data_IF_938484151818
#
_entry.id   IF_938484151818
#
_cell.length_a   1.000
_cell.length_b   1.000
_cell.length_c   1.000
_cell.angle_alpha   90.00
_cell.angle_beta   90.00
_cell.angle_gamma   90.00
#
_symmetry.space_group_name_H-M   'P 1'
#
loop_
_entity.id
_entity.type
_entity.pdbx_description
1 polymer ?
#
# COMPACT_ATOMS: atom_id res chain seq x y z
N UNK A 1 2.34 -1.25 -34.43
CA UNK A 1 1.70 -1.87 -33.24
C UNK A 1 2.88 -3.23 -33.66
N UNK A 2 3.81 -3.83 -33.62
CA UNK A 2 4.48 -5.09 -34.17
C UNK A 2 3.76 -6.38 -33.72
N UNK A 3 3.22 -7.27 -34.31
CA UNK A 3 2.35 -8.57 -34.44
C UNK A 3 3.84 -9.19 -33.08
N UNK A 4 2.99 -9.85 -31.92
CA UNK A 4 4.25 -10.16 -30.89
C UNK A 4 4.78 -11.46 -31.61
N UNK A 5 4.16 -12.20 -32.73
CA UNK A 5 5.03 -13.02 -33.63
C UNK A 5 6.44 -13.09 -34.46
N UNK A 6 5.90 -11.79 -34.97
CA UNK A 6 7.40 -11.00 -35.55
C UNK A 6 8.41 -10.85 -34.41
N UNK A 7 8.80 -10.24 -33.55
CA UNK A 7 9.52 -10.45 -32.13
C UNK A 7 10.13 -11.49 -31.80
N UNK A 8 9.43 -12.44 -31.76
CA UNK A 8 9.65 -14.05 -31.40
C UNK A 8 11.00 -14.24 -32.46
N UNK A 9 10.14 -14.41 -34.02
CA UNK A 9 10.48 -14.41 -34.79
C UNK A 9 12.16 -13.95 -34.98
N UNK A 10 11.89 -13.16 -34.89
CA UNK A 10 13.49 -12.12 -35.13
C UNK A 10 14.36 -12.51 -33.96
N UNK A 11 14.30 -12.22 -32.56
CA UNK A 11 14.34 -13.32 -31.52
C UNK A 11 15.20 -14.70 -31.90
N UNK A 12 14.36 -15.50 -32.61
CA UNK A 12 14.96 -16.71 -32.99
C UNK A 12 16.01 -16.67 -34.11
N UNK A 13 15.55 -15.76 -35.00
CA UNK A 13 16.60 -15.59 -36.25
C UNK A 13 18.10 -14.72 -35.46
N UNK A 14 17.77 -14.02 -34.58
CA UNK A 14 19.15 -13.54 -34.76
C UNK A 14 19.90 -13.80 -33.34
N UNK A 15 19.14 -14.83 -32.33
CA UNK A 15 20.15 -16.25 -31.31
C UNK A 15 19.92 -17.42 -31.47
N UNK A 16 19.71 -17.82 -32.90
CA UNK A 16 19.17 -19.77 -32.48
C UNK A 16 19.66 -20.40 -31.77
N UNK A 17 20.94 -20.22 -31.26
CA UNK A 17 21.33 -21.27 -30.05
C UNK A 17 21.19 -20.67 -28.65
N UNK A 18 20.16 -19.98 -28.71
CA UNK A 18 19.12 -19.77 -27.38
C UNK A 18 18.10 -20.70 -27.29
N UNK A 19 17.67 -21.05 -28.49
CA UNK A 19 16.40 -21.87 -28.61
C UNK A 19 16.35 -23.38 -29.01
N UNK A 20 15.88 -24.22 -28.33
CA UNK A 20 15.76 -25.54 -28.20
C UNK A 20 14.31 -25.79 -28.73
N UNK A 21 13.87 -26.70 -29.51
CA UNK A 21 12.63 -27.21 -29.79
C UNK A 21 12.62 -28.78 -29.33
N UNK A 22 11.24 -28.50 -28.31
CA UNK A 22 11.44 -30.00 -27.48
C UNK A 22 10.26 -30.61 -28.54
N UNK A 23 10.01 -31.97 -28.60
CA UNK A 23 9.01 -32.69 -28.95
C UNK A 23 8.23 -32.82 -27.45
N UNK A 24 7.21 -32.59 -26.85
CA UNK A 24 6.53 -33.26 -26.15
C UNK A 24 5.67 -34.30 -26.69
N UNK A 25 5.83 -35.24 -25.95
CA UNK A 25 4.57 -36.47 -25.77
C UNK A 25 3.47 -36.68 -24.92
N UNK A 26 2.67 -35.86 -24.82
CA UNK A 26 1.95 -35.85 -23.50
C UNK A 26 0.91 -37.65 -23.40
N UNK A 27 1.60 -38.33 -22.57
CA UNK A 27 0.89 -39.66 -22.21
C UNK A 27 -0.42 -39.29 -21.54
N UNK A 28 -1.53 -40.55 -21.44
CA UNK A 28 -2.82 -40.11 -20.74
C UNK A 28 -2.44 -39.58 -19.32
N UNK A 29 -0.85 -40.07 -18.34
CA UNK A 29 -1.24 -40.08 -17.11
C UNK A 29 -1.24 -38.23 -17.09
N UNK A 30 0.05 -37.75 -17.95
CA UNK A 30 0.42 -36.25 -17.56
C UNK A 30 -0.77 -35.26 -18.21
N UNK A 31 -1.88 -36.02 -19.35
CA UNK A 31 -2.82 -35.38 -19.59
C UNK A 31 -3.78 -35.02 -18.16
N UNK A 32 -4.02 -36.24 -17.62
CA UNK A 32 -4.90 -36.25 -16.28
C UNK A 32 -4.42 -35.13 -14.95
N UNK A 33 -3.04 -34.99 -14.82
CA UNK A 33 -2.01 -33.90 -14.39
C UNK A 33 -2.46 -32.52 -14.81
N UNK A 34 -2.39 -32.29 -15.87
CA UNK A 34 -2.87 -30.98 -16.94
C UNK A 34 -4.35 -30.61 -16.87
N UNK A 35 -5.38 -31.63 -16.90
CA UNK A 35 -6.84 -31.62 -16.76
C UNK A 35 -7.12 -30.74 -15.14
N UNK A 36 -6.47 -31.30 -13.92
CA UNK A 36 -6.39 -31.67 -13.02
C UNK A 36 -5.92 -29.56 -12.39
N UNK A 37 -4.83 -29.23 -12.79
CA UNK A 37 -4.15 -28.41 -12.82
C UNK A 37 -5.02 -26.97 -13.95
N UNK A 38 -5.20 -27.31 -14.87
CA UNK A 38 -6.30 -25.94 -15.27
C UNK A 38 -6.79 -25.06 -14.72
N UNK A 39 -7.55 -25.51 -13.80
CA UNK A 39 -8.37 -24.47 -13.11
C UNK A 39 -7.97 -23.15 -12.18
N UNK A 40 -6.43 -24.03 -11.74
CA UNK A 40 -5.33 -23.51 -10.68
C UNK A 40 -5.05 -22.18 -11.47
N UNK A 41 -4.56 -22.18 -12.99
CA UNK A 41 -4.09 -21.77 -13.70
C UNK A 41 -5.07 -20.64 -14.52
N UNK A 42 -6.11 -20.47 -13.92
CA UNK A 42 -7.02 -20.32 -15.13
C UNK A 42 -7.72 -20.48 -16.33
N UNK A 43 -7.16 -21.63 -16.71
CA UNK A 43 -6.90 -21.98 -18.01
C UNK A 43 -8.77 -22.98 -18.38
N UNK A 44 -9.78 -23.17 -19.57
CA UNK A 44 -10.67 -23.65 -19.75
C UNK A 44 -10.58 -24.83 -19.19
N UNK A 45 -11.36 -25.29 -18.93
CA UNK A 45 -11.10 -27.48 -19.55
C UNK A 45 -11.11 -27.90 -20.36
N UNK A 46 -11.69 -27.45 -21.56
CA UNK A 46 -11.88 -28.17 -22.47
C UNK A 46 -10.71 -27.28 -23.63
N UNK A 47 -9.98 -26.45 -23.23
CA UNK A 47 -9.45 -25.91 -24.35
C UNK A 47 -8.00 -26.61 -25.24
N UNK A 48 -7.53 -26.65 -26.36
CA UNK A 48 -6.64 -27.38 -26.90
C UNK A 48 -5.44 -27.05 -26.36
N UNK A 49 -5.05 -25.73 -25.60
CA UNK A 49 -4.06 -25.01 -24.96
C UNK A 49 -3.81 -25.78 -23.59
N UNK A 50 -4.88 -26.59 -22.96
CA UNK A 50 -4.80 -27.68 -22.09
C UNK A 50 -4.08 -28.67 -22.21
N UNK A 51 -3.64 -29.06 -23.53
CA UNK A 51 -2.80 -30.37 -23.45
C UNK A 51 -1.36 -30.19 -24.00
N UNK A 52 -0.82 -28.24 -23.32
CA UNK A 52 0.35 -28.72 -23.62
C UNK A 52 1.09 -28.12 -22.33
N UNK A 53 2.46 -28.51 -21.79
CA UNK A 53 2.71 -27.96 -20.37
C UNK A 53 3.21 -26.59 -20.53
N UNK A 54 3.36 -25.77 -21.93
CA UNK A 54 3.43 -24.53 -21.90
C UNK A 54 2.96 -23.16 -21.14
N UNK A 55 1.49 -23.70 -21.65
CA UNK A 55 0.88 -22.14 -21.42
C UNK A 55 0.23 -21.92 -19.57
N UNK A 56 0.44 -23.72 -18.76
CA UNK A 56 0.35 -23.69 -17.54
C UNK A 56 1.75 -22.73 -16.63
N UNK A 57 2.81 -23.28 -17.40
CA UNK A 57 4.39 -22.95 -16.63
C UNK A 57 4.40 -20.87 -16.90
N UNK A 58 3.68 -20.34 -18.03
CA UNK A 58 3.55 -19.03 -18.46
C UNK A 58 2.42 -18.41 -17.55
N UNK A 59 1.66 -18.85 -17.03
CA UNK A 59 0.20 -18.36 -16.03
C UNK A 59 1.36 -18.37 -14.68
N UNK A 60 1.87 -19.20 -14.33
CA UNK A 60 2.67 -19.80 -13.31
C UNK A 60 3.43 -18.63 -13.21
N UNK A 61 4.54 -18.48 -13.78
CA UNK A 61 5.33 -17.54 -13.78
C UNK A 61 4.93 -16.16 -13.71
N UNK A 62 3.53 -16.25 -14.26
CA UNK A 62 3.54 -14.55 -14.52
C UNK A 62 2.81 -14.01 -12.72
N UNK A 63 2.06 -15.36 -12.43
CA UNK A 63 1.18 -15.24 -10.78
C UNK A 63 2.65 -14.92 -9.78
N UNK A 64 4.13 -15.76 -9.96
CA UNK A 64 5.13 -15.45 -8.95
C UNK A 64 6.02 -13.96 -9.59
N UNK A 65 5.78 -13.60 -10.99
CA UNK A 65 6.74 -12.21 -11.04
C UNK A 65 5.83 -11.23 -11.20
N UNK A 66 4.44 -10.96 -10.75
CA UNK A 66 3.71 -10.25 -10.21
C UNK A 66 3.38 -10.22 -8.55
N UNK A 67 4.60 -11.04 -8.04
CA UNK A 67 4.08 -11.25 -6.47
C UNK A 67 4.92 -9.59 -5.78
N UNK A 68 4.83 -9.35 -4.61
CA UNK A 68 5.77 -8.53 -4.46
C UNK A 68 7.20 -8.88 -4.09
N UNK A 69 8.40 -7.50 -4.15
CA UNK A 69 9.89 -8.00 -4.18
C UNK A 69 9.62 -8.56 -2.45
N UNK A 70 9.37 -8.21 -1.37
CA UNK A 70 9.34 -9.34 -0.04
C UNK A 70 9.02 -10.84 -0.13
N UNK A 71 7.81 -11.41 -0.80
CA UNK A 71 7.35 -12.47 -1.22
C UNK A 71 8.62 -13.57 -1.73
N UNK A 72 9.65 -12.43 -2.70
CA UNK A 72 10.54 -13.42 -3.24
C UNK A 72 11.70 -13.58 -2.08
N UNK A 73 11.59 -12.94 -1.63
CA UNK A 73 13.15 -13.02 -0.86
C UNK A 73 12.95 -13.43 1.05
N UNK A 74 11.87 -13.39 1.08
CA UNK A 74 11.64 -13.76 2.70
C UNK A 74 11.91 -15.53 2.86
N UNK A 75 12.32 -15.46 4.28
CA UNK A 75 12.76 -17.06 3.99
C UNK A 75 11.20 -17.76 5.68
N UNK A 76 10.59 -16.66 5.68
CA UNK A 76 9.35 -16.60 6.50
C UNK A 76 8.07 -17.70 6.10
N UNK A 77 8.58 -18.58 5.21
CA UNK A 77 7.34 -19.49 4.41
C UNK A 77 7.55 -20.88 4.76
N UNK A 78 6.56 -21.73 4.47
CA UNK A 78 6.57 -23.28 4.45
C UNK A 78 7.86 -23.82 3.92
N UNK A 79 8.29 -24.94 4.29
CA UNK A 79 9.23 -25.34 3.79
C UNK A 79 8.90 -26.06 1.83
N UNK A 80 7.55 -26.55 1.52
CA UNK A 80 6.59 -26.49 0.68
C UNK A 80 6.60 -25.04 -0.31
N UNK A 81 6.00 -24.15 0.25
CA UNK A 81 6.25 -23.17 -0.64
C UNK A 81 7.55 -22.38 -1.35
N UNK A 82 8.28 -22.50 -0.47
CA UNK A 82 9.94 -22.10 -0.32
C UNK A 82 10.24 -23.04 -1.69
N UNK A 83 10.08 -24.40 -1.68
CA UNK A 83 10.71 -25.45 -2.20
C UNK A 83 9.97 -24.66 -4.06
N UNK A 84 8.45 -24.96 -4.11
CA UNK A 84 7.63 -23.98 -4.97
C UNK A 84 8.79 -22.95 -5.81
N UNK A 85 8.31 -22.13 -4.79
CA UNK A 85 9.03 -20.76 -5.50
C UNK A 85 10.74 -20.82 -5.98
N UNK A 86 11.29 -21.64 -5.14
CA UNK A 86 12.68 -21.98 -6.12
C UNK A 86 12.26 -22.51 -7.47
N UNK A 87 10.92 -23.77 -7.40
CA UNK A 87 11.29 -24.51 -8.71
C UNK A 87 10.89 -23.13 -9.59
N UNK A 88 9.81 -22.66 -9.19
CA UNK A 88 9.41 -21.61 -10.41
C UNK A 88 10.62 -20.51 -10.56
N UNK A 89 10.99 -20.34 -9.96
CA UNK A 89 12.68 -19.16 -9.96
C UNK A 89 13.33 -19.87 -10.87
N UNK A 90 13.70 -21.41 -11.26
CA UNK A 90 15.11 -21.81 -11.63
C UNK A 90 14.89 -22.49 -12.74
N UNK A 91 13.26 -22.42 -13.15
CA UNK A 91 12.17 -23.29 -14.30
C UNK A 91 13.04 -23.01 -15.62
N UNK A 92 13.94 -23.99 -16.15
CA UNK A 92 14.77 -24.20 -17.34
C UNK A 92 13.68 -24.72 -18.85
N UNK A 93 12.62 -25.62 -18.47
CA UNK A 93 12.05 -26.78 -19.45
C UNK A 93 10.14 -26.72 -18.81
N UNK A 94 9.64 -26.42 -19.28
CA UNK A 94 8.55 -26.67 -19.10
C UNK A 94 7.36 -27.73 -18.81
N UNK A 95 8.46 -29.19 -19.05
CA UNK A 95 7.80 -30.01 -19.22
C UNK A 95 8.21 -30.95 -17.72
N UNK A 96 9.26 -30.47 -17.49
CA UNK A 96 10.35 -31.17 -16.47
C UNK A 96 9.97 -30.42 -15.12
N UNK A 97 9.59 -29.13 -15.26
CA UNK A 97 8.77 -28.21 -14.46
C UNK A 97 7.71 -28.79 -13.95
N UNK A 98 6.58 -29.15 -14.61
CA UNK A 98 5.09 -29.92 -14.01
C UNK A 98 5.22 -30.56 -13.57
N UNK A 99 6.00 -31.75 -14.10
CA UNK A 99 5.88 -33.09 -13.99
C UNK A 99 7.21 -33.79 -13.16
N UNK A 100 8.26 -32.91 -12.87
CA UNK A 100 9.21 -33.13 -11.59
C UNK A 100 9.52 -32.16 -10.98
N UNK A 101 9.83 -31.01 -11.63
CA UNK A 101 10.15 -30.19 -10.19
C UNK A 101 9.39 -29.74 -9.01
N UNK A 102 8.33 -29.37 -10.11
CA UNK A 102 7.19 -29.12 -8.88
C UNK A 102 5.94 -30.12 -8.01
N UNK A 103 6.07 -31.60 -8.76
CA UNK A 103 5.99 -32.64 -7.64
C UNK A 103 6.80 -32.82 -6.65
N UNK A 104 8.03 -32.83 -7.06
CA UNK A 104 9.12 -33.03 -5.95
C UNK A 104 9.04 -31.72 -4.87
N UNK A 105 8.84 -30.50 -5.43
CA UNK A 105 8.49 -29.70 -4.61
C UNK A 105 7.39 -29.58 -3.67
N UNK A 106 6.26 -30.39 -3.98
CA UNK A 106 5.28 -30.38 -3.31
C UNK A 106 5.84 -31.47 -1.97
N UNK A 107 6.87 -32.24 -2.74
CA UNK A 107 6.82 -33.90 -1.54
C UNK A 107 6.38 -35.00 -2.76
N UNK A 108 6.41 -34.73 -3.75
CA UNK A 108 5.65 -36.24 -4.14
C UNK A 108 6.37 -36.52 -5.27
N UNK A 109 6.20 -37.74 -5.76
CA UNK A 109 7.43 -38.09 -6.58
C UNK A 109 6.96 -37.40 -8.29
N UNK A 110 8.05 -37.99 -9.03
CA UNK A 110 7.73 -37.33 -10.63
C UNK A 110 6.69 -38.09 -11.24
N UNK A 111 5.63 -37.27 -12.21
CA UNK A 111 4.26 -37.96 -12.53
C UNK A 111 5.61 -38.01 -14.44
N UNK A 112 6.77 -38.21 -14.36
CA UNK A 112 7.46 -38.71 -15.65
C UNK A 112 7.46 -40.35 -15.64
N UNK A 113 7.10 -40.76 -14.92
CA UNK A 113 7.00 -42.16 -14.93
C UNK A 113 5.76 -42.97 -14.87
N UNK A 114 4.57 -42.43 -14.81
CA UNK A 114 3.40 -42.72 -15.47
C UNK A 114 2.31 -43.65 -14.45
N UNK A 115 2.30 -43.47 -13.10
CA UNK A 115 1.60 -43.47 -12.56
C UNK A 115 0.78 -42.42 -11.56
N UNK A 116 -0.43 -41.78 -12.05
CA UNK A 116 -0.70 -40.49 -11.32
C UNK A 116 -2.33 -40.10 -10.97
N UNK A 117 -3.11 -41.05 -10.69
CA UNK A 117 -4.43 -40.68 -10.59
C UNK A 117 -4.60 -40.18 -9.04
N UNK A 118 -4.18 -40.95 -7.76
CA UNK A 118 -4.06 -40.29 -6.58
C UNK A 118 -3.27 -39.17 -6.45
N UNK A 119 -2.39 -39.41 -6.89
CA UNK A 119 -0.93 -38.10 -6.56
C UNK A 119 -1.10 -36.97 -7.24
N UNK A 120 -2.13 -37.02 -8.47
CA UNK A 120 -2.15 -35.94 -8.79
C UNK A 120 -3.45 -34.47 -8.25
N UNK A 121 -4.15 -35.14 -7.52
CA UNK A 121 -5.05 -34.48 -6.86
C UNK A 121 -4.13 -34.15 -5.80
N UNK A 122 -3.50 -34.44 -4.74
CA UNK A 122 -2.52 -34.05 -4.08
C UNK A 122 -1.77 -33.30 -4.28
N UNK A 123 -1.39 -33.45 -5.42
CA UNK A 123 -0.21 -32.44 -6.10
C UNK A 123 -0.60 -31.08 -6.14
N UNK A 124 -1.72 -31.28 -6.90
CA UNK A 124 -2.68 -29.89 -6.99
C UNK A 124 -3.19 -28.92 -5.91
N UNK A 125 -3.48 -29.41 -4.97
CA UNK A 125 -3.95 -29.32 -3.59
C UNK A 125 -2.89 -28.41 -3.21
N UNK A 126 -1.78 -29.23 -2.78
CA UNK A 126 -0.08 -28.65 -2.23
C UNK A 126 0.37 -27.72 -3.36
N UNK A 127 0.52 -27.27 -4.11
CA UNK A 127 0.17 -26.54 -5.31
C UNK A 127 -0.53 -25.03 -4.80
N UNK A 128 -1.76 -25.44 -4.88
CA UNK A 128 -2.49 -24.39 -4.47
C UNK A 128 -2.25 -23.83 -3.30
N UNK A 129 -2.23 -24.20 -2.53
CA UNK A 129 -1.64 -23.84 -0.91
C UNK A 129 -0.33 -23.38 -1.22
N UNK A 130 0.54 -23.73 -1.60
CA UNK A 130 1.98 -23.41 -1.90
C UNK A 130 1.94 -21.60 -2.43
N UNK A 131 1.18 -21.93 -3.64
CA UNK A 131 1.03 -20.67 -4.63
C UNK A 131 0.20 -19.50 -3.73
N UNK A 132 -1.08 -19.53 -2.79
CA UNK A 132 -1.95 -18.86 -2.14
C UNK A 132 -1.13 -18.58 -0.78
N UNK A 133 -0.29 -18.94 -0.12
CA UNK A 133 1.01 -19.02 1.06
C UNK A 133 1.94 -17.69 0.36
N UNK A 134 2.36 -17.45 -1.23
CA UNK A 134 3.21 -16.78 -1.54
C UNK A 134 2.44 -15.99 -1.73
N UNK A 135 0.84 -15.66 -2.43
CA UNK A 135 0.53 -14.69 -2.43
C UNK A 135 -0.18 -13.89 -1.31
N UNK A 136 0.08 -14.14 -0.15
CA UNK A 136 -0.48 -13.96 1.10
C UNK A 136 0.70 -13.28 1.64
N UNK A 137 1.68 -13.73 1.85
CA UNK A 137 2.78 -13.54 2.27
C UNK A 137 3.26 -11.91 2.35
N UNK A 138 2.85 -11.07 1.95
CA UNK A 138 3.13 -9.51 2.16
C UNK A 138 2.08 -9.17 2.80
N UNK A 139 0.84 -9.47 2.04
CA UNK A 139 -0.51 -9.36 3.58
C UNK A 139 -0.27 -10.12 5.27
N UNK A 140 0.15 -10.84 5.27
CA UNK A 140 0.83 -11.35 6.29
C UNK A 140 1.63 -10.31 7.54
N UNK A 141 2.72 -9.97 6.29
CA UNK A 141 3.66 -8.64 6.92
C UNK A 141 3.40 -7.93 7.37
N UNK A 142 2.02 -7.17 6.57
CA UNK A 142 1.41 -6.31 7.26
C UNK A 142 0.28 -6.02 8.80
N UNK A 143 -0.48 -7.19 8.67
CA UNK A 143 -0.90 -7.66 9.95
C UNK A 143 -0.07 -8.11 10.84
N UNK A 144 1.40 -8.63 10.87
CA UNK A 144 1.99 -8.67 11.37
C UNK A 144 2.88 -7.54 12.01
N UNK A 145 2.94 -6.44 11.03
CA UNK A 145 3.65 -4.87 11.81
C UNK A 145 2.70 -4.19 12.70
N UNK A 146 1.05 -4.43 12.12
CA UNK A 146 -0.05 -3.39 12.48
C UNK A 146 0.38 -4.12 14.21
N UNK A 147 0.27 -5.47 14.20
CA UNK A 147 0.07 -6.25 15.62
C UNK A 147 1.49 -5.99 16.60
N UNK A 148 2.45 -6.28 16.07
CA UNK A 148 3.68 -5.84 16.77
C UNK A 148 3.47 -4.28 17.79
N UNK A 149 2.90 -3.25 16.11
CA UNK A 149 2.88 -1.85 16.92
C UNK A 149 1.93 -1.32 17.96
N UNK A 150 0.93 -2.49 17.83
CA UNK A 150 -0.28 -2.21 18.39
C UNK A 150 0.36 -3.02 19.71
N UNK A 151 1.06 -4.05 19.77
CA UNK A 151 1.26 -4.59 21.35
C UNK A 151 2.49 -3.64 21.90
N UNK A 152 3.03 -2.83 21.08
CA UNK A 152 4.31 -2.36 21.86
C UNK A 152 4.32 -1.13 22.38
N UNK A 153 2.75 -0.37 21.63
CA UNK A 153 2.40 1.31 22.39
C UNK A 153 1.29 0.63 22.68
N UNK A 154 1.11 -0.88 23.77
CA UNK A 154 -0.13 -1.28 24.14
C UNK A 154 -1.33 -0.60 24.28
N UNK A 155 -1.59 -0.71 22.57
CA UNK A 155 -2.91 -0.12 22.25
C UNK A 155 -4.24 -0.62 22.78
N UNK A 156 -5.44 -0.05 22.71
CA UNK A 156 -6.79 -0.54 23.45
C UNK A 156 -7.52 -0.72 22.55
N UNK A 157 -7.44 -0.03 21.44
CA UNK A 157 -8.55 -0.03 20.19
C UNK A 157 -8.64 -1.12 19.71
N UNK A 158 -9.61 -1.75 19.20
CA UNK A 158 -9.43 -3.00 17.80
C UNK A 158 -9.74 -2.44 16.40
N UNK A 159 -8.96 -2.59 15.26
CA UNK A 159 -8.93 -2.34 14.01
C UNK A 159 -8.03 -1.28 13.98
N UNK A 160 -7.24 -1.59 12.13
CA UNK A 160 -6.50 -0.86 11.96
C UNK A 160 -6.29 0.89 12.41
N UNK A 161 -7.35 1.48 11.75
CA UNK A 161 -7.42 2.69 11.70
C UNK A 161 -8.00 2.94 13.40
N UNK A 162 -8.70 2.58 14.44
CA UNK A 162 -8.49 3.26 15.64
C UNK A 162 -7.46 2.80 16.38
N UNK A 163 -6.63 1.94 15.72
CA UNK A 163 -5.45 1.88 16.43
C UNK A 163 -4.40 2.86 15.80
N UNK A 164 -3.85 3.75 14.74
CA UNK A 164 -3.92 4.47 13.93
C UNK A 164 -4.06 5.82 14.96
N UNK A 165 -5.17 5.87 14.99
CA UNK A 165 -6.23 7.11 15.93
C UNK A 165 -5.58 7.64 17.57
N UNK A 166 -5.76 6.36 18.11
CA UNK A 166 -5.11 5.94 19.26
C UNK A 166 -3.69 6.47 19.37
N UNK A 167 -3.18 5.94 18.50
CA UNK A 167 -1.32 6.23 18.51
C UNK A 167 -0.86 7.69 18.05
N UNK A 168 -1.55 7.95 17.10
CA UNK A 168 -1.30 9.85 16.80
C UNK A 168 -1.87 10.67 17.52
N UNK A 169 -2.71 10.59 18.66
CA UNK A 169 -3.36 11.44 19.35
C UNK A 169 -2.28 11.50 20.93
N UNK A 170 -1.77 10.20 20.96
CA UNK A 170 -0.87 10.12 22.31
C UNK A 170 0.24 10.25 21.58
N UNK A 171 0.72 10.20 20.55
CA UNK A 171 2.27 11.28 19.53
C UNK A 171 1.80 12.10 19.49
N UNK A 172 0.84 13.16 19.31
CA UNK A 172 0.94 14.65 18.95
C UNK A 172 1.19 15.04 20.43
N UNK A 173 0.32 14.63 21.34
CA UNK A 173 1.29 15.16 23.19
C UNK A 173 2.33 15.55 23.47
N UNK A 174 3.03 14.32 22.79
CA UNK A 174 4.55 13.98 22.89
C UNK A 174 5.05 15.25 22.06
N UNK A 175 5.06 14.67 20.98
CA UNK A 175 6.20 15.62 19.75
C UNK A 175 6.58 17.03 20.43
N UNK A 176 5.56 17.60 21.09
CA UNK A 176 5.60 19.23 21.87
C UNK A 176 7.10 19.29 22.61
N UNK A 177 7.39 18.11 23.26
CA UNK A 177 8.22 17.95 24.44
C UNK A 177 9.40 16.77 23.95
N UNK A 178 9.55 16.22 23.15
CA UNK A 178 10.45 15.39 22.79
C UNK A 178 11.66 15.78 22.37
N UNK A 179 12.70 15.77 22.99
CA UNK A 179 14.24 16.25 22.67
C UNK A 179 15.00 14.78 22.01
N UNK A 180 14.69 13.75 21.82
CA UNK A 180 15.64 12.79 21.25
C UNK A 180 15.09 12.46 19.85
N UNK A 181 15.67 12.65 19.18
CA UNK A 181 15.65 12.79 17.84
C UNK A 181 14.96 11.82 17.05
N UNK A 182 15.27 10.08 17.02
CA UNK A 182 14.56 9.35 16.64
C UNK A 182 13.55 9.01 17.08
N UNK A 183 12.94 9.02 18.93
CA UNK A 183 11.34 9.79 19.23
C UNK A 183 10.84 10.08 18.34
N UNK A 184 11.65 11.43 17.91
CA UNK A 184 10.78 12.88 17.38
C UNK A 184 10.05 12.37 16.02
N UNK A 185 11.10 11.45 15.23
CA UNK A 185 10.93 11.37 14.13
C UNK A 185 9.87 10.49 13.83
N UNK A 186 9.72 9.42 14.79
CA UNK A 186 8.47 8.35 15.06
C UNK A 186 7.18 9.41 15.61
N UNK A 187 7.20 10.08 16.01
CA UNK A 187 6.28 11.00 16.40
C UNK A 187 5.52 11.60 15.24
N UNK A 188 6.55 12.50 14.69
CA UNK A 188 6.48 13.37 13.65
C UNK A 188 5.75 12.24 11.85
N UNK A 189 5.94 11.09 12.27
CA UNK A 189 5.42 9.92 11.20
C UNK A 189 4.11 9.27 12.15
N UNK A 190 3.99 9.39 12.66
CA UNK A 190 2.79 8.78 13.71
C UNK A 190 1.94 9.23 13.46
N UNK A 191 1.91 11.03 13.72
CA UNK A 191 1.09 11.83 13.57
C UNK A 191 0.53 12.44 11.96
N UNK A 192 1.03 11.46 10.78
CA UNK A 192 0.85 11.83 9.61
C UNK A 192 -0.42 11.36 9.21
N UNK A 193 -1.21 12.29 8.56
CA UNK A 193 -2.46 12.09 8.29
C UNK A 193 -2.84 11.77 6.46
N UNK A 194 -1.83 12.56 5.79
CA UNK A 194 -1.61 12.52 4.55
C UNK A 194 -2.06 11.02 4.00
N UNK A 195 -1.26 10.15 4.30
CA UNK A 195 -1.15 8.54 4.42
C UNK A 195 -2.63 8.06 4.20
N UNK A 196 -2.89 6.47 3.63
CA UNK A 196 -3.94 5.81 3.94
C UNK A 196 -3.46 4.55 5.32
N UNK A 197 -4.48 4.02 5.96
CA UNK A 197 -4.04 3.28 7.21
C UNK A 197 -2.90 2.09 6.65
N UNK A 198 -2.83 1.69 5.45
CA UNK A 198 -1.94 1.08 5.01
C UNK A 198 -0.43 1.27 5.08
N UNK A 199 -0.45 2.93 4.34
CA UNK A 199 0.28 3.40 4.03
C UNK A 199 1.13 3.97 5.47
N UNK A 200 0.40 4.00 6.40
CA UNK A 200 0.93 4.97 7.52
C UNK A 200 1.34 3.83 7.88
N UNK A 201 1.43 2.48 8.41
CA UNK A 201 1.77 1.57 8.91
C UNK A 201 3.29 0.91 7.87
N UNK A 202 2.62 1.03 6.90
CA UNK A 202 4.51 0.68 5.67
C UNK A 202 5.49 1.95 5.99
N UNK A 203 5.19 3.24 6.23
CA UNK A 203 5.95 4.64 6.72
C UNK A 203 5.94 4.06 7.89
N UNK A 204 5.56 3.63 8.89
CA UNK A 204 6.07 3.69 10.14
C UNK A 204 7.37 2.67 10.23
N UNK A 205 6.90 1.19 9.90
CA UNK A 205 7.81 0.19 9.55
C UNK A 205 8.84 0.88 8.56
N UNK A 206 8.77 1.11 7.61
CA UNK A 206 10.23 1.87 7.09
C UNK A 206 10.82 3.08 7.77
N UNK A 207 10.04 3.71 8.60
CA UNK A 207 11.00 4.53 9.22
C UNK A 207 12.04 3.58 10.40
N UNK A 208 11.87 2.58 11.06
CA UNK A 208 11.94 1.99 11.80
C UNK A 208 13.28 0.67 11.34
N UNK A 209 12.72 0.33 10.16
CA UNK A 209 13.65 -0.58 9.32
C UNK A 209 14.65 0.02 8.62
N UNK A 210 14.16 1.28 8.22
CA UNK A 210 15.40 2.02 7.86
C UNK A 210 15.12 1.50 5.85
N UNK A 211 14.11 1.48 5.45
CA UNK A 211 13.46 0.50 4.13
C UNK A 211 12.10 0.19 3.94
N UNK A 212 11.85 0.03 2.77
CA UNK A 212 9.86 0.16 2.85
C UNK A 212 10.14 -1.44 3.13
N UNK A 213 8.72 -1.66 3.43
CA UNK A 213 8.44 -3.32 3.92
C UNK A 213 8.55 -4.48 2.84
N UNK A 214 7.84 -3.62 1.75
CA UNK A 214 7.51 -3.92 0.30
C UNK A 214 9.56 -4.80 -0.30
N UNK A 215 10.09 -4.05 0.30
CA UNK A 215 12.00 -4.38 0.00
C UNK A 215 12.65 -5.37 1.23
N UNK A 216 11.81 -5.64 1.91
CA UNK A 216 12.65 -6.02 3.68
C UNK A 216 13.00 -7.06 2.72
N UNK A 217 14.20 -8.14 3.64
CA UNK A 217 14.03 -9.28 3.66
C UNK A 217 14.47 -9.55 5.04
N UNK A 218 14.24 -10.76 5.92
CA UNK A 218 14.52 -11.42 7.46
C UNK A 218 15.03 -10.82 8.46
N UNK A 219 16.33 -9.94 8.05
CA UNK A 219 16.96 -9.25 9.12
C UNK A 219 16.98 -7.69 8.58
N UNK A 220 15.75 -7.30 7.66
CA UNK A 220 15.01 -5.64 8.03
C UNK A 220 13.75 -5.95 8.97
N UNK A 221 13.61 -6.93 9.24
CA UNK A 221 12.36 -7.17 10.37
C UNK A 221 12.56 -7.69 11.41
N UNK A 222 13.76 -8.18 11.69
CA UNK A 222 14.47 -8.28 12.69
C UNK A 222 15.01 -6.79 13.31
N UNK A 223 15.42 -5.98 12.07
CA UNK A 223 15.96 -4.41 13.00
C UNK A 223 14.64 -4.24 13.38
N UNK A 224 13.61 -3.94 12.52
CA UNK A 224 12.24 -3.44 13.11
C UNK A 224 11.61 -3.53 14.28
N UNK A 225 11.45 -5.14 14.75
CA UNK A 225 11.39 -5.38 15.99
C UNK A 225 12.30 -5.17 16.99
N UNK A 226 13.52 -5.01 16.59
CA UNK A 226 14.24 -4.13 17.54
C UNK A 226 14.24 -2.80 17.68
N UNK A 227 14.34 -2.00 17.05
CA UNK A 227 14.03 -0.62 16.48
C UNK A 227 12.57 -0.52 17.76
N UNK A 228 11.57 -0.86 17.19
CA UNK A 228 10.34 -0.48 17.45
C UNK A 228 10.32 -0.83 19.03
N UNK A 229 10.44 -2.02 19.69
CA UNK A 229 11.11 -1.95 21.10
C UNK A 229 11.72 -1.00 22.24
N UNK A 230 12.79 -0.33 21.40
CA UNK A 230 13.72 0.60 21.80
C UNK A 230 13.06 1.74 21.59
N UNK A 231 11.75 2.36 20.97
CA UNK A 231 11.48 3.44 20.10
C UNK A 231 9.86 3.27 21.20
N UNK A 232 9.09 2.39 21.57
CA UNK A 232 8.28 2.24 22.26
C UNK A 232 8.53 2.27 23.53
N UNK A 233 9.63 1.76 24.24
CA UNK A 233 10.19 1.91 25.85
C UNK A 233 10.61 3.44 25.99
N UNK A 234 11.13 4.17 25.32
CA UNK A 234 11.27 5.47 25.16
C UNK A 234 10.11 6.33 25.00
N UNK A 235 9.23 6.36 24.10
CA UNK A 235 7.75 6.79 24.16
C UNK A 235 7.01 6.68 25.94
N UNK A 236 7.04 5.04 25.99
CA UNK A 236 6.10 5.04 27.19
C UNK A 236 6.81 6.00 28.47
N UNK A 237 8.21 5.77 28.42
CA UNK A 237 9.01 6.39 29.70
C UNK A 237 8.69 7.68 29.96
N UNK A 238 8.26 8.65 28.55
CA UNK A 238 8.40 10.26 28.27
C UNK A 238 6.63 10.57 28.53
N UNK A 239 5.46 9.24 28.15
CA UNK A 239 4.06 9.85 27.93
C UNK A 239 3.64 10.20 29.72
N UNK A 240 3.94 9.56 30.04
CA UNK A 240 3.60 10.18 31.90
C UNK A 240 3.52 11.40 32.33
N UNK A 241 5.25 11.91 31.97
CA UNK A 241 5.84 12.67 32.95
C UNK A 241 4.52 13.92 31.77
N UNK A 242 3.96 13.90 30.64
CA UNK A 242 3.04 14.87 30.19
C UNK A 242 1.78 14.76 30.02
N UNK A 243 1.28 13.21 29.88
CA UNK A 243 -0.01 13.07 30.36
C UNK A 243 -0.80 13.59 32.07
N UNK A 244 0.21 13.84 32.92
CA UNK A 244 -0.19 14.95 34.35
C UNK A 244 -0.25 16.27 33.85
N UNK A 245 0.43 16.62 33.19
CA UNK A 245 0.95 18.08 32.74
C UNK A 245 -0.36 18.41 32.24
N UNK A 246 -0.47 18.09 31.54
CA UNK A 246 -1.89 18.38 30.37
C UNK A 246 -3.18 18.37 31.65
N UNK A 247 -3.10 17.37 32.12
CA UNK A 247 -4.31 17.52 33.19
C UNK A 247 -4.53 18.38 34.66
N UNK A 248 -3.12 18.94 34.78
CA UNK A 248 -3.09 19.97 35.84
C UNK A 248 -3.04 21.54 35.05
N UNK A 249 -2.63 21.73 33.89
CA UNK A 249 -2.80 22.56 33.20
C UNK A 249 -3.98 23.44 32.68
N UNK A 250 -5.05 22.29 33.02
CA UNK A 250 -6.56 22.63 33.47
C UNK A 250 -7.38 23.39 34.29
N UNK A 251 -6.47 23.42 35.53
CA UNK A 251 -7.05 23.02 37.15
C UNK A 251 -6.45 25.10 37.62
N UNK A 252 -5.87 25.51 36.74
CA UNK A 252 -5.34 26.65 37.54
C UNK A 252 -6.09 27.92 36.35
N UNK A 253 -7.25 28.39 35.96
CA UNK A 253 -7.51 30.07 36.09
C UNK A 253 -8.59 30.12 37.17
N UNK A 254 -8.55 31.03 38.16
CA UNK A 254 -8.55 31.46 39.00
C UNK A 254 -9.89 32.46 38.88
N UNK A 255 -11.41 32.21 39.81
CA UNK A 255 -12.19 33.27 40.33
C UNK A 255 -11.83 34.01 40.68
N UNK A 256 -11.83 35.05 40.12
CA UNK A 256 -12.33 36.71 40.86
C UNK A 256 -12.35 37.92 40.03
N UNK A 257 -13.73 37.54 39.69
CA UNK A 257 -14.59 39.00 40.35
C UNK A 257 -15.18 39.74 39.57
N UNK A 258 -16.87 39.96 39.89
CA UNK A 258 -18.09 40.87 39.41
C UNK A 258 -17.96 42.15 38.95
N UNK A 259 -19.00 42.19 38.34
CA UNK A 259 -19.10 43.80 37.82
C UNK A 259 -20.35 44.00 36.53
N UNK A 260 -21.60 43.76 36.36
CA UNK A 260 -22.31 44.18 35.77
C UNK A 260 -22.06 45.27 34.32
N UNK A 261 -22.74 44.66 33.42
CA UNK A 261 -24.12 44.89 32.41
C UNK A 261 -24.84 44.71 31.66
N UNK A 262 -25.81 44.74 31.36
CA UNK A 262 -27.26 44.57 30.51
C UNK A 262 -27.05 44.61 29.27
N UNK A 263 -27.96 43.76 28.14
CA UNK A 263 -28.63 44.39 27.66
C UNK A 263 -29.02 43.04 26.76
N UNK A 264 -30.43 42.29 27.30
CA UNK A 264 -31.07 42.18 26.40
C UNK A 264 -31.23 41.64 24.88
N UNK A 265 -31.97 40.76 24.64
CA UNK A 265 -32.94 40.08 23.57
C UNK A 265 -33.20 38.92 23.25
N UNK A 266 -34.72 38.96 24.03
CA UNK A 266 -35.64 37.90 23.83
C UNK A 266 -36.10 37.33 22.20
N UNK A 267 -35.87 36.38 21.83
CA UNK A 267 -37.34 35.68 21.32
C UNK A 267 -37.34 34.09 20.82
N UNK A 268 -37.15 32.56 21.38
CA UNK A 268 -38.50 32.55 21.60
C UNK A 268 -38.99 30.93 20.76
N UNK A 269 -38.88 30.02 21.13
CA UNK A 269 -39.69 28.63 20.96
C UNK A 269 -39.45 27.39 19.98
N UNK A 270 -40.24 26.63 20.00
CA UNK A 270 -39.88 25.47 21.04
C UNK A 270 -39.11 24.21 21.23
N UNK A 271 -39.40 23.69 22.15
CA UNK A 271 -39.11 22.20 22.34
C UNK A 271 -39.89 21.06 21.66
N UNK A 272 -39.01 19.82 21.29
CA UNK A 272 -39.37 18.57 21.47
C UNK A 272 -38.54 17.82 21.10
N UNK A 273 -37.80 16.92 21.64
CA UNK A 273 -37.42 15.42 21.36
C UNK A 273 -36.52 15.01 20.14
N UNK A 274 -35.09 14.30 20.67
CA UNK A 274 -34.84 12.87 20.70
C UNK A 274 -34.73 12.55 18.86
N UNK A 275 -33.14 11.62 18.71
CA UNK A 275 -32.62 10.89 17.93
C UNK A 275 -32.06 11.59 16.46
N UNK A 276 -31.08 11.75 16.67
CA UNK A 276 -30.17 11.78 15.22
C UNK A 276 -28.44 11.91 15.39
N UNK A 277 -27.80 11.10 15.01
CA UNK A 277 -26.89 11.08 14.11
C UNK A 277 -25.69 12.09 13.93
N UNK A 278 -24.45 11.87 14.02
CA UNK A 278 -23.27 12.48 13.12
C UNK A 278 -22.12 11.53 13.26
N UNK A 279 -21.83 11.23 12.69
CA UNK A 279 -21.03 11.10 11.03
C UNK A 279 -19.19 11.61 11.17
N UNK A 280 -18.45 10.88 10.67
CA UNK A 280 -16.82 11.35 10.45
C UNK A 280 -17.22 12.88 9.75
N UNK A 281 -15.91 13.85 10.02
CA UNK A 281 -15.81 15.33 9.22
C UNK A 281 -16.37 15.34 8.12
N UNK A 282 -17.20 16.05 7.75
CA UNK A 282 -17.37 16.23 5.86
C UNK A 282 -15.75 16.62 5.38
N UNK A 283 -15.62 15.94 4.95
CA UNK A 283 -14.59 16.80 3.49
C UNK A 283 -15.32 16.95 2.52
N UNK A 284 -14.63 17.96 1.92
CA UNK A 284 -14.88 18.38 0.30
C UNK A 284 -14.00 18.28 -0.59
N UNK A 285 -14.45 16.91 -1.04
CA UNK A 285 -13.13 16.71 -2.75
C UNK A 285 -12.95 17.96 -3.46
N UNK A 286 -12.13 18.45 -3.98
CA UNK A 286 -12.68 19.33 -5.10
C UNK A 286 -11.87 18.64 -6.63
N UNK A 287 -12.09 18.76 -7.82
CA UNK A 287 -11.50 18.09 -8.77
C UNK A 287 -11.07 19.34 -9.84
N UNK A 288 -9.71 18.45 -10.01
CA UNK A 288 -9.35 20.10 -10.91
C UNK A 288 -9.02 19.36 -12.45
N UNK A 289 -9.66 19.69 -13.19
CA UNK A 289 -9.09 19.30 -14.50
C UNK A 289 -7.96 20.01 -15.35
N UNK A 290 -6.99 20.50 -16.11
CA UNK A 290 -6.38 20.99 -16.45
C UNK A 290 -6.05 20.52 -17.92
N UNK A 291 -6.73 20.98 -18.99
CA UNK A 291 -6.18 20.44 -20.21
C UNK A 291 -5.95 21.72 -21.06
N UNK A 292 -4.28 21.75 -21.17
CA UNK A 292 -3.88 22.42 -22.39
C UNK A 292 -3.82 21.90 -23.59
N UNK A 293 -3.60 22.78 -24.94
CA UNK A 293 -4.38 22.14 -26.49
C UNK A 293 -3.75 21.15 -26.65
N UNK A 294 -2.77 20.76 -26.15
CA UNK A 294 -2.01 19.36 -26.41
C UNK A 294 -1.41 18.14 -25.44
N UNK A 295 -1.69 18.45 -23.89
CA UNK A 295 -0.69 17.48 -23.60
C UNK A 295 -1.93 16.53 -22.34
N UNK A 296 -1.47 15.37 -22.16
CA UNK A 296 -2.65 14.59 -21.62
C UNK A 296 -2.96 15.11 -20.53
N UNK A 297 -4.49 15.00 -20.21
CA UNK A 297 -5.40 15.11 -18.99
C UNK A 297 -4.62 14.58 -17.69
N UNK A 298 -4.36 15.61 -16.80
CA UNK A 298 -3.56 15.39 -15.53
C UNK A 298 -4.78 15.50 -14.30
N UNK A 299 -5.05 14.84 -13.80
CA UNK A 299 -6.00 14.73 -12.71
C UNK A 299 -5.65 15.13 -11.34
N UNK A 300 -5.49 16.04 -10.86
CA UNK A 300 -4.92 16.51 -9.40
C UNK A 300 -5.97 16.47 -7.93
N UNK A 301 -6.34 15.95 -7.38
CA UNK A 301 -6.82 15.59 -5.98
C UNK A 301 -6.17 16.39 -4.97
N UNK A 302 -6.51 17.65 -4.47
CA UNK A 302 -6.07 18.73 -3.24
C UNK A 302 -7.53 17.93 -2.60
N UNK A 303 -6.95 17.84 -1.00
CA UNK A 303 -7.60 17.23 0.22
C UNK A 303 -7.62 18.73 1.28
N UNK A 304 -8.31 19.01 1.07
CA UNK A 304 -8.54 20.63 2.10
C UNK A 304 -9.78 20.25 3.28
N UNK A 305 -8.80 20.97 4.61
CA UNK A 305 -9.65 20.59 5.19
C UNK A 305 -10.61 21.92 5.90
N UNK A 306 -12.11 21.64 6.11
CA UNK A 306 -13.42 22.46 6.13
C UNK A 306 -12.63 23.94 7.13
N UNK A 307 -12.14 23.60 8.08
CA UNK A 307 -11.18 24.54 9.03
C UNK A 307 -10.36 26.00 8.13
N UNK A 308 -10.06 25.66 6.76
CA UNK A 308 -9.31 26.43 5.68
C UNK A 308 -9.58 26.81 4.75
N UNK A 309 -11.28 26.30 4.51
CA UNK A 309 -12.14 27.19 3.54
C UNK A 309 -12.09 28.78 3.49
N UNK A 310 -12.28 29.38 4.49
CA UNK A 310 -12.12 30.87 4.83
C UNK A 310 -10.70 31.62 3.75
N UNK A 311 -9.66 30.27 4.08
CA UNK A 311 -8.28 31.05 3.27
C UNK A 311 -8.14 30.25 2.21
N UNK A 312 -8.73 29.60 1.53
CA UNK A 312 -9.32 29.36 0.30
C UNK A 312 -9.93 30.18 -0.62
N UNK A 313 -10.81 30.87 0.51
CA UNK A 313 -11.81 31.51 -0.43
C UNK A 313 -11.21 33.14 -0.33
N UNK A 314 -10.56 33.41 0.56
CA UNK A 314 -9.42 34.68 0.42
C UNK A 314 -8.32 34.62 -0.66
N UNK A 315 -7.88 33.53 -0.97
CA UNK A 315 -6.98 33.06 -1.90
C UNK A 315 -7.67 33.07 -3.35
N UNK A 316 -8.75 32.45 -3.69
CA UNK A 316 -9.25 32.72 -4.66
C UNK A 316 -10.15 34.49 -4.70
N UNK A 317 -10.08 35.32 -3.86
CA UNK A 317 -10.38 36.69 -3.41
C UNK A 317 -9.37 37.80 -4.48
N UNK A 318 -8.12 37.17 -4.15
CA UNK A 318 -6.81 38.15 -4.45
C UNK A 318 -6.68 37.04 -5.91
N UNK A 319 -6.36 36.45 -6.52
CA UNK A 319 -6.49 36.40 -7.53
C UNK A 319 -7.58 36.55 -8.49
N UNK A 320 -8.97 36.44 -8.32
CA UNK A 320 -9.81 37.01 -8.77
C UNK A 320 -9.63 38.82 -9.18
N UNK A 321 -9.40 39.33 -7.92
CA UNK A 321 -9.05 40.87 -8.14
C UNK A 321 -7.49 40.79 -9.30
N UNK A 322 -6.34 40.40 -9.32
CA UNK A 322 -5.42 40.23 -9.73
C UNK A 322 -5.68 39.69 -11.36
N UNK A 323 -6.85 39.08 -10.99
CA UNK A 323 -7.43 38.93 -13.19
C UNK A 323 -8.48 39.66 -13.79
N UNK A 324 -8.75 40.91 -12.83
CA UNK A 324 -9.62 41.73 -13.06
C UNK A 324 -8.56 42.93 -13.82
N UNK A 325 -7.87 42.98 -12.63
CA UNK A 325 -6.55 44.46 -12.74
C UNK A 325 -5.76 43.68 -13.65
N UNK A 326 -5.14 42.62 -14.43
CA UNK A 326 -5.03 42.30 -15.65
C UNK A 326 -5.56 42.77 -16.79
N UNK A 327 -5.27 43.61 -17.47
CA UNK A 327 -5.99 44.40 -18.83
C UNK A 327 -6.29 43.79 -20.19
N UNK A 328 -6.66 42.10 -19.55
CA UNK A 328 -6.71 41.44 -21.08
C UNK A 328 -8.31 41.00 -20.80
N UNK A 329 -8.77 41.14 -21.44
CA UNK A 329 -10.40 40.73 -21.54
C UNK A 329 -10.70 39.53 -22.03
N UNK A 330 -9.76 38.71 -22.26
CA UNK A 330 -9.87 37.31 -23.26
C UNK A 330 -10.27 36.43 -22.06
N UNK A 331 -11.15 35.49 -21.62
CA UNK A 331 -11.36 34.85 -20.62
C UNK A 331 -10.36 33.53 -20.59
N UNK A 332 -10.46 33.09 -21.64
CA UNK A 332 -9.60 31.73 -22.31
C UNK A 332 -7.86 32.08 -21.87
N UNK A 333 -7.38 33.55 -22.37
CA UNK A 333 -6.04 33.95 -21.90
C UNK A 333 -5.75 34.00 -20.20
N UNK A 334 -6.88 34.52 -19.82
CA UNK A 334 -7.01 34.40 -18.17
C UNK A 334 -7.06 32.94 -17.62
N UNK A 335 -7.97 32.45 -18.18
CA UNK A 335 -7.37 30.63 -17.93
C UNK A 335 -6.91 29.75 -17.33
N UNK A 336 -5.76 30.34 -19.06
CA UNK A 336 -4.62 29.38 -19.21
C UNK A 336 -3.55 29.85 -18.23
N UNK A 337 -3.79 31.40 -18.32
CA UNK A 337 -2.61 31.80 -17.05
C UNK A 337 -2.83 31.29 -15.83
N UNK A 338 -3.84 31.07 -15.31
CA UNK A 338 -4.38 30.23 -13.61
C UNK A 338 -3.93 28.85 -14.24
N UNK A 339 -4.03 28.65 -15.02
CA UNK A 339 -3.21 27.09 -15.60
C UNK A 339 -2.05 26.73 -14.96
N UNK A 340 -1.31 27.93 -15.71
CA UNK A 340 0.10 27.50 -15.89
C UNK A 340 0.58 28.35 -14.44
N UNK A 341 -0.36 29.32 -13.27
CA UNK A 341 0.05 29.44 -12.07
C UNK A 341 0.15 27.76 -11.85
N UNK A 342 -1.10 27.52 -11.56
CA UNK A 342 -1.27 26.31 -10.98
C UNK A 342 -0.44 24.97 -11.19
N UNK A 343 -0.29 24.37 -12.40
CA UNK A 343 0.61 23.43 -12.52
C UNK A 343 1.77 24.33 -11.82
N UNK A 344 2.54 25.35 -12.38
CA UNK A 344 3.93 25.83 -11.41
C UNK A 344 3.64 25.66 -9.31
N UNK A 345 2.45 25.84 -9.14
CA UNK A 345 2.39 25.46 -8.09
C UNK A 345 2.35 24.06 -7.89
N UNK A 346 1.76 23.26 -8.55
CA UNK A 346 1.54 21.74 -8.44
C UNK A 346 3.15 21.14 -8.41
N UNK A 347 4.05 21.86 -9.40
CA UNK A 347 5.39 21.45 -9.56
C UNK A 347 5.88 21.57 -8.87
N UNK A 348 6.14 23.56 -8.36
CA UNK A 348 7.11 23.82 -6.77
C UNK A 348 6.19 22.70 -5.79
N UNK A 349 5.07 22.09 -5.56
CA UNK A 349 4.71 21.14 -4.44
C UNK A 349 5.51 20.16 -5.00
N UNK A 350 5.73 19.47 -6.22
CA UNK A 350 6.47 18.18 -6.09
C UNK A 350 8.16 18.67 -6.17
N UNK A 351 8.71 19.55 -6.52
CA UNK A 351 9.84 19.66 -6.12
C UNK A 351 9.90 20.49 -4.96
N UNK A 352 9.18 20.77 -3.78
CA UNK A 352 9.34 20.96 -2.50
C UNK A 352 9.63 19.75 -2.15
N UNK A 353 8.49 18.99 -2.01
CA UNK A 353 8.50 17.14 -1.42
C UNK A 353 10.26 16.36 -2.15
N UNK A 354 10.58 16.69 -3.23
CA UNK A 354 12.11 16.15 -3.69
C UNK A 354 13.21 16.90 -3.23
N UNK A 355 13.00 18.24 -2.97
CA UNK A 355 13.82 19.10 -2.34
C UNK A 355 14.15 18.73 -0.75
N UNK A 356 13.09 18.15 -0.02
CA UNK A 356 13.24 17.69 1.46
C UNK A 356 13.45 15.82 1.41
N UNK A 357 13.68 15.25 0.42
CA UNK A 357 14.23 14.16 0.26
C UNK A 357 15.80 14.31 -0.17
N UNK A 358 16.64 15.50 -0.43
CA UNK A 358 17.68 15.70 -0.76
C UNK A 358 18.82 15.62 0.48
N UNK A 359 18.35 17.00 1.68
CA UNK A 359 18.92 17.60 3.07
C UNK A 359 18.40 16.44 3.99
#
# INVERSE_FOLDING_TARGET
>A
MHDPAYAEIERFLNAPEKFALQRVTVEEARADVLERLAPLVGLEETGEENRAPLPFVVRLLKSVRDLPPYTRKTGRLSDEALAVREALHRATEPATLLFQELPEACGLDSFLGGEASDDAEVFVTRLQDALRELGRAYGDLLDDIEERIADAFALQTDGSEARRSELAERAQVLLSHVTDTALKSFCVRATDEMLDTQGWYESLAALLAKRPPEQWVDKDREKFEETLTQVAHRFRNQEPLYFEESKNGAGSSEAEGNGEDAVESKEASPAAQTNGTASPPKMRRIRLSISASDEPDQEAVVNIRLENEDDVDQVVNHVGRALEEADENNVDVKLAGVSEVAQSLLTEREASFSRSETA
#
